data_IF_862841489292
#
_entry.id   IF_862841489292
#
_cell.length_a   1.000
_cell.length_b   1.000
_cell.length_c   1.000
_cell.angle_alpha   90.00
_cell.angle_beta   90.00
_cell.angle_gamma   90.00
#
_symmetry.space_group_name_H-M   'P 1'
#
loop_
_entity.id
_entity.type
_entity.pdbx_description
1 polymer ?
#
# COMPACT_ATOMS: atom_id res chain seq x y z
N UNK A 1 -3.64 16.63 -3.32
CA UNK A 1 -1.77 16.18 -3.54
C UNK A 1 -2.53 14.66 -3.15
N UNK A 2 -1.48 13.54 -3.96
CA UNK A 2 -1.36 11.96 -3.94
C UNK A 2 0.18 11.97 -3.99
N UNK A 3 0.42 11.10 -2.32
CA UNK A 3 1.16 10.56 -2.55
C UNK A 3 1.44 9.12 -2.57
N UNK A 4 2.26 8.98 -3.18
CA UNK A 4 2.76 7.44 -4.17
C UNK A 4 3.92 7.16 -3.66
N UNK A 5 4.24 5.88 -3.12
CA UNK A 5 5.48 5.86 -2.95
C UNK A 5 6.21 4.74 -4.15
N UNK A 6 7.37 4.71 -4.82
CA UNK A 6 8.01 3.95 -5.15
C UNK A 6 9.04 3.64 -4.09
N UNK A 7 9.08 2.34 -4.20
CA UNK A 7 9.64 1.72 -2.62
C UNK A 7 9.38 2.44 -1.94
N UNK A 8 10.75 2.88 -0.93
CA UNK A 8 10.54 3.95 -0.17
C UNK A 8 10.48 5.20 0.30
N UNK A 9 10.41 5.60 -1.49
CA UNK A 9 10.55 7.05 -1.77
C UNK A 9 9.27 7.76 -2.05
N UNK A 10 8.60 9.03 -2.28
CA UNK A 10 8.03 9.58 -2.21
C UNK A 10 7.39 10.22 -4.12
N UNK A 11 6.70 9.87 -4.73
CA UNK A 11 6.42 10.44 -5.71
C UNK A 11 4.95 11.01 -5.44
N UNK A 12 5.00 12.51 -5.68
CA UNK A 12 4.06 13.39 -5.19
C UNK A 12 3.03 14.04 -6.54
N UNK A 13 1.86 13.63 -6.59
CA UNK A 13 1.34 14.37 -7.88
C UNK A 13 0.38 15.18 -7.22
N UNK A 14 0.41 16.52 -7.57
CA UNK A 14 0.39 17.94 -6.74
C UNK A 14 0.22 19.11 -8.48
N UNK A 15 -1.14 19.87 -7.73
CA UNK A 15 -1.08 21.00 -8.98
C UNK A 15 -0.08 22.34 -8.20
N UNK A 16 0.87 22.04 -7.27
CA UNK A 16 1.49 23.21 -6.60
C UNK A 16 2.83 22.94 -7.16
N UNK A 17 3.51 24.05 -7.10
CA UNK A 17 4.98 24.14 -7.47
C UNK A 17 5.27 25.15 -6.25
N UNK A 18 6.53 24.62 -5.54
CA UNK A 18 7.48 25.48 -4.35
C UNK A 18 8.47 25.18 -4.66
N UNK A 19 9.15 25.99 -4.39
CA UNK A 19 10.95 26.58 -4.50
C UNK A 19 11.23 26.39 -2.82
N UNK A 20 10.06 26.23 -2.36
CA UNK A 20 10.74 26.39 -0.83
C UNK A 20 11.21 23.99 -0.71
N UNK A 21 10.76 23.46 -1.78
CA UNK A 21 10.34 21.87 -0.96
C UNK A 21 12.03 21.32 -1.64
N UNK A 22 12.54 20.56 -1.71
CA UNK A 22 13.31 20.16 -2.17
C UNK A 22 12.92 18.63 -2.78
N UNK A 23 13.21 19.17 -4.28
CA UNK A 23 12.74 17.63 -4.99
C UNK A 23 12.75 18.22 -6.22
N UNK A 24 12.63 17.15 -7.49
CA UNK A 24 12.27 17.56 -8.71
C UNK A 24 10.54 17.61 -8.93
N UNK A 25 10.58 18.43 -10.23
CA UNK A 25 9.25 18.32 -10.99
C UNK A 25 9.35 18.31 -12.75
N UNK A 26 8.81 16.99 -12.51
CA UNK A 26 7.86 16.60 -13.89
C UNK A 26 6.59 16.24 -14.09
N UNK A 27 6.38 17.11 -15.55
CA UNK A 27 5.71 17.32 -16.49
C UNK A 27 4.48 15.95 -16.29
N UNK A 28 2.92 15.77 -16.17
CA UNK A 28 2.56 14.90 -16.36
C UNK A 28 2.46 14.06 -17.74
N UNK A 29 3.11 13.26 -18.41
CA UNK A 29 3.40 12.72 -19.71
C UNK A 29 4.07 11.72 -19.14
N UNK A 30 3.98 10.60 -20.58
CA UNK A 30 3.92 9.05 -19.78
C UNK A 30 5.80 8.63 -19.67
N UNK A 31 6.71 9.48 -20.72
CA UNK A 31 7.81 9.24 -20.55
C UNK A 31 8.79 10.12 -18.88
N UNK A 32 8.03 11.29 -18.70
CA UNK A 32 8.72 11.76 -17.56
C UNK A 32 8.65 11.14 -16.52
N UNK A 33 7.08 10.88 -16.46
CA UNK A 33 6.65 9.94 -14.80
C UNK A 33 7.57 8.54 -14.48
N UNK A 34 7.53 7.62 -16.34
CA UNK A 34 8.98 6.57 -16.29
C UNK A 34 10.09 6.75 -15.50
N UNK A 35 10.61 8.01 -16.14
CA UNK A 35 11.87 8.32 -15.45
C UNK A 35 12.26 9.23 -14.21
N UNK A 36 10.86 9.71 -13.38
CA UNK A 36 10.99 10.41 -12.34
C UNK A 36 10.60 8.31 -11.02
N UNK A 37 10.11 8.08 -11.88
CA UNK A 37 9.53 6.40 -11.15
C UNK A 37 11.51 5.73 -11.06
N UNK A 38 11.96 5.23 -12.12
CA UNK A 38 13.41 4.92 -11.89
C UNK A 38 14.29 5.65 -11.18
N UNK A 39 14.47 7.02 -11.48
CA UNK A 39 14.69 7.80 -10.14
C UNK A 39 15.18 7.66 -9.39
N UNK A 40 13.48 7.47 -8.80
CA UNK A 40 13.34 7.25 -7.80
C UNK A 40 13.85 5.90 -7.01
N UNK A 41 13.51 4.57 -8.42
CA UNK A 41 13.57 3.14 -7.72
C UNK A 41 15.12 3.11 -7.53
N UNK A 42 16.37 3.72 -8.44
CA UNK A 42 17.37 3.76 -8.37
C UNK A 42 18.39 4.65 -7.24
N UNK A 43 17.57 5.43 -6.20
CA UNK A 43 18.14 5.89 -5.85
C UNK A 43 19.02 7.19 -5.93
N UNK A 44 18.25 7.42 -6.71
CA UNK A 44 19.01 8.76 -7.32
C UNK A 44 18.54 9.89 -7.06
N UNK A 45 17.46 10.02 -6.83
CA UNK A 45 16.71 10.80 -6.03
C UNK A 45 15.80 10.46 -4.74
N UNK A 46 15.73 11.41 -3.49
CA UNK A 46 14.70 11.15 -1.97
C UNK A 46 13.12 11.35 -2.44
N UNK A 47 13.35 12.11 -3.52
CA UNK A 47 11.67 12.51 -3.63
C UNK A 47 11.48 13.41 -4.94
N UNK A 48 10.10 12.81 -5.71
CA UNK A 48 10.21 13.85 -7.43
C UNK A 48 8.44 14.03 -7.26
N UNK A 49 8.52 15.42 -8.12
CA UNK A 49 7.19 15.65 -8.33
C UNK A 49 6.48 15.39 -9.05
N UNK A 50 5.05 14.81 -9.55
CA UNK A 50 4.17 15.05 -10.85
C UNK A 50 3.45 16.24 -10.91
N UNK A 51 3.61 17.49 -11.59
CA UNK A 51 2.52 18.19 -11.79
C UNK A 51 1.73 18.20 -13.09
N UNK A 52 0.80 18.98 -12.04
CA UNK A 52 -0.21 19.25 -13.63
C UNK A 52 -1.28 19.94 -12.82
N UNK A 53 -1.78 20.93 -13.61
CA UNK A 53 -2.98 22.17 -13.10
C UNK A 53 -3.94 22.18 -12.42
N UNK A 54 -4.65 21.02 -13.03
CA UNK A 54 -5.70 20.47 -12.60
C UNK A 54 -6.17 19.44 -11.45
N UNK A 55 -6.05 19.75 -10.21
CA UNK A 55 -5.83 18.49 -9.33
C UNK A 55 -7.18 17.59 -9.90
N UNK A 56 -7.86 17.78 -9.33
CA UNK A 56 -9.14 16.75 -10.04
C UNK A 56 -8.59 16.06 -10.52
N UNK A 57 -8.26 15.85 -11.90
CA UNK A 57 -8.24 15.32 -12.75
C UNK A 57 -6.47 14.64 -12.35
N UNK A 58 -5.58 14.88 -11.76
CA UNK A 58 -4.30 14.49 -11.81
C UNK A 58 -4.13 12.90 -12.06
N UNK A 59 -4.83 12.37 -10.50
CA UNK A 59 -5.27 10.97 -10.77
C UNK A 59 -5.23 9.92 -11.67
N UNK A 60 -6.94 10.69 -12.31
CA UNK A 60 -6.98 9.96 -13.86
C UNK A 60 -6.14 10.08 -15.00
N UNK A 61 -5.56 11.09 -15.06
CA UNK A 61 -4.11 11.39 -16.23
C UNK A 61 -3.48 10.98 -15.74
N UNK A 62 -2.35 10.62 -14.16
CA UNK A 62 -1.73 9.77 -14.08
C UNK A 62 -1.82 7.91 -14.43
N UNK A 63 -3.50 7.95 -14.25
CA UNK A 63 -3.01 6.37 -14.51
C UNK A 63 -3.84 5.57 -15.81
N UNK A 64 -4.29 6.76 -16.25
CA UNK A 64 -4.09 6.77 -18.18
C UNK A 64 -2.76 6.37 -18.50
N UNK A 65 -1.73 6.37 -18.23
CA UNK A 65 -0.13 6.41 -18.16
C UNK A 65 0.70 4.97 -17.54
N UNK A 66 -0.15 4.94 -16.44
CA UNK A 66 0.47 4.07 -15.22
C UNK A 66 -0.64 3.06 -14.77
N UNK A 67 -1.10 1.67 -15.91
CA UNK A 67 -1.93 0.96 -15.09
C UNK A 67 -2.29 1.45 -13.40
N UNK A 68 -3.63 1.12 -13.19
CA UNK A 68 -3.78 0.79 -11.62
C UNK A 68 -4.95 -0.53 -11.46
N UNK A 69 -3.88 -0.95 -10.11
CA UNK A 69 -4.75 -2.09 -9.60
C UNK A 69 -5.21 -1.55 -8.60
N UNK A 70 -6.49 -1.86 -8.36
CA UNK A 70 -7.61 -1.64 -7.09
C UNK A 70 -6.96 -3.03 -5.87
N UNK A 71 -7.01 -2.65 -4.87
CA UNK A 71 -6.53 -3.86 -3.95
C UNK A 71 -7.70 -3.36 -2.38
N UNK A 72 -7.86 -4.39 -1.62
CA UNK A 72 -8.90 -4.11 -0.65
C UNK A 72 -7.69 -5.08 0.34
N UNK A 73 -7.03 -4.15 1.89
CA UNK A 73 -6.11 -5.11 3.46
C UNK A 73 -7.22 -4.45 4.36
N UNK A 74 -6.63 -5.32 5.04
CA UNK A 74 -7.35 -4.99 6.77
C UNK A 74 -5.78 -4.91 7.95
N UNK A 75 -5.94 -4.10 8.57
CA UNK A 75 -5.17 -3.87 9.47
C UNK A 75 -6.44 -4.15 11.05
N UNK A 76 -5.80 -5.84 11.17
CA UNK A 76 -6.55 -6.82 12.29
C UNK A 76 -6.10 -6.16 13.41
N UNK A 77 -7.40 -6.33 14.51
CA UNK A 77 -7.02 -6.50 15.75
C UNK A 77 -7.52 -7.34 16.43
N UNK A 78 -7.34 -8.70 17.14
CA UNK A 78 -7.84 -9.51 18.24
C UNK A 78 -8.28 -8.82 19.24
N UNK A 79 -8.66 -10.31 20.08
CA UNK A 79 -9.08 -9.56 21.60
C UNK A 79 -8.36 -9.31 22.35
N UNK A 80 -6.75 -9.66 22.40
CA UNK A 80 -6.03 -9.18 22.81
C UNK A 80 -5.14 -7.71 22.76
N UNK A 81 -5.50 -7.12 21.56
CA UNK A 81 -5.45 -5.71 21.06
C UNK A 81 -3.94 -6.09 19.99
N UNK A 82 -3.95 -7.55 19.86
CA UNK A 82 -2.68 -7.59 19.07
C UNK A 82 -2.98 -7.28 17.56
N UNK A 83 -2.15 -6.67 16.74
CA UNK A 83 -2.20 -6.45 14.99
C UNK A 83 -1.84 -7.88 14.39
N UNK A 84 -2.59 -8.25 13.14
CA UNK A 84 -2.16 -9.05 12.42
C UNK A 84 -1.07 -8.68 11.47
N UNK A 85 -0.03 -9.35 11.24
CA UNK A 85 1.06 -8.97 10.29
C UNK A 85 1.56 -10.79 9.35
N UNK A 86 1.87 -10.27 8.21
CA UNK A 86 2.33 -11.25 7.46
C UNK A 86 3.67 -10.73 7.11
N UNK A 87 4.82 -11.73 7.02
CA UNK A 87 6.27 -11.77 6.28
C UNK A 87 6.68 -12.32 5.16
N UNK A 88 6.81 -11.68 4.35
CA UNK A 88 6.97 -11.91 2.28
C UNK A 88 8.37 -10.92 2.07
N UNK A 89 8.88 -11.18 0.87
CA UNK A 89 9.87 -11.01 0.52
C UNK A 89 11.04 -9.81 1.51
N UNK A 90 11.00 -10.59 2.84
CA UNK A 90 12.20 -9.87 3.38
C UNK A 90 11.73 -8.81 4.42
N UNK A 91 10.58 -8.59 4.28
CA UNK A 91 9.48 -7.46 5.04
C UNK A 91 8.29 -7.93 5.37
N UNK A 92 8.07 -7.10 7.08
CA UNK A 92 6.75 -7.48 7.62
C UNK A 92 5.58 -6.07 6.74
N UNK A 93 4.50 -6.90 6.36
CA UNK A 93 3.66 -6.34 5.69
C UNK A 93 2.04 -6.59 6.44
N UNK A 94 0.86 -5.98 5.66
CA UNK A 94 -0.43 -6.21 6.11
C UNK A 94 -0.80 -6.51 4.82
N UNK A 95 -1.97 -7.98 5.13
CA UNK A 95 -2.44 -8.41 4.72
C UNK A 95 -3.52 -8.08 3.49
N UNK A 96 -3.10 -7.81 2.11
CA UNK A 96 -4.23 -7.38 1.22
C UNK A 96 -3.74 -7.81 0.14
N UNK A 97 -5.06 -7.91 -0.80
CA UNK A 97 -4.63 -8.23 -2.27
C UNK A 97 -5.78 -7.56 -3.37
N UNK A 98 -5.63 -8.41 -4.64
CA UNK A 98 -6.60 -7.46 -5.62
C UNK A 98 -8.29 -7.47 -5.54
N UNK A 99 -8.59 -6.58 -5.91
CA UNK A 99 -10.12 -6.45 -6.13
C UNK A 99 -10.68 -7.41 -6.97
N UNK A 100 -11.43 -8.30 -6.85
CA UNK A 100 -11.84 -9.03 -8.09
C UNK A 100 -13.33 -8.52 -8.65
N UNK A 101 -13.34 -9.46 -9.73
CA UNK A 101 -14.60 -8.84 -10.72
C UNK A 101 -16.19 -9.06 -9.80
N UNK A 102 -16.68 -8.00 -9.80
CA UNK A 102 -18.31 -7.89 -9.05
C UNK A 102 -18.27 -8.01 -7.75
N UNK A 103 -16.97 -7.67 -7.06
CA UNK A 103 -16.32 -7.85 -5.54
C UNK A 103 -17.08 -6.46 -5.04
N UNK A 104 -17.33 -6.03 -3.87
CA UNK A 104 -17.34 -4.80 -3.26
C UNK A 104 -15.44 -5.15 -2.84
N UNK A 105 -15.02 -3.40 -2.65
CA UNK A 105 -13.68 -3.47 -2.04
C UNK A 105 -13.70 -4.04 -0.37
N UNK A 106 -14.72 -3.75 0.51
CA UNK A 106 -15.08 -4.69 1.67
C UNK A 106 -15.43 -6.08 1.40
N UNK A 107 -15.45 -6.08 0.42
CA UNK A 107 -15.45 -7.78 0.19
C UNK A 107 -14.17 -8.38 0.39
N UNK A 108 -13.73 -7.90 -1.00
CA UNK A 108 -12.34 -7.38 -1.36
C UNK A 108 -11.56 -7.95 0.12
N UNK A 109 -11.47 -6.85 0.79
CA UNK A 109 -10.56 -7.10 1.58
C UNK A 109 -10.69 -7.67 2.68
N UNK A 110 -11.94 -8.03 2.93
CA UNK A 110 -12.12 -9.48 4.19
C UNK A 110 -11.11 -10.96 3.48
N UNK A 111 -12.08 -10.88 2.45
CA UNK A 111 -11.57 -12.54 1.63
C UNK A 111 -10.53 -12.41 1.55
N UNK A 112 -9.01 -11.22 0.96
CA UNK A 112 -7.74 -11.24 1.06
C UNK A 112 -7.28 -11.86 2.13
N UNK A 113 -7.33 -10.61 3.59
CA UNK A 113 -6.85 -11.23 5.09
C UNK A 113 -7.36 -12.90 4.65
N UNK A 114 -8.63 -13.34 5.33
CA UNK A 114 -8.83 -14.54 5.45
C UNK A 114 -7.90 -15.49 4.23
N UNK A 115 -7.44 -15.24 2.78
CA UNK A 115 -6.84 -16.55 2.02
C UNK A 115 -5.29 -16.08 2.74
N UNK A 116 -4.80 -14.74 2.86
CA UNK A 116 -3.19 -14.73 2.69
C UNK A 116 -3.16 -14.64 4.36
N UNK A 117 -3.93 -14.91 5.61
CA UNK A 117 -3.47 -15.88 6.63
C UNK A 117 -4.05 -16.43 7.24
N UNK A 118 -5.22 -16.73 7.15
CA UNK A 118 -6.03 -18.79 7.56
C UNK A 118 -7.11 -17.34 8.61
N UNK A 119 -7.10 -16.60 8.90
CA UNK A 119 -7.68 -15.62 9.87
C UNK A 119 -9.33 -15.96 9.43
N UNK A 120 -10.29 -16.01 10.48
CA UNK A 120 -11.45 -16.22 9.67
C UNK A 120 -12.69 -15.32 10.74
N UNK A 121 -13.94 -14.71 10.83
CA UNK A 121 -14.99 -13.92 11.56
C UNK A 121 -14.07 -12.77 11.65
N UNK A 122 -13.68 -12.11 10.63
CA UNK A 122 -13.37 -11.38 10.28
C UNK A 122 -14.59 -10.42 10.42
N UNK A 123 -14.60 -8.97 11.02
CA UNK A 123 -15.88 -7.74 11.07
C UNK A 123 -15.02 -6.47 10.65
N UNK A 124 -15.68 -5.77 9.72
CA UNK A 124 -14.32 -4.34 9.00
C UNK A 124 -15.35 -3.34 10.45
N UNK A 125 -14.58 -2.65 10.67
CA UNK A 125 -15.23 -1.82 11.78
C UNK A 125 -15.21 -0.31 10.98
N UNK A 126 -13.75 0.56 10.00
CA UNK A 126 -14.32 1.62 9.61
C UNK A 126 -13.00 1.08 8.33
N UNK A 127 -13.33 2.45 7.62
CA UNK A 127 -12.23 3.01 6.69
C UNK A 127 -11.66 3.16 7.36
N UNK A 128 -10.00 3.46 7.22
CA UNK A 128 -8.78 3.62 7.32
C UNK A 128 -8.61 5.01 6.96
N UNK A 129 -7.97 4.76 5.84
CA UNK A 129 -7.24 6.03 4.47
C UNK A 129 -6.97 4.66 3.31
N UNK A 130 -6.59 5.41 2.50
CA UNK A 130 -6.29 4.68 0.79
C UNK A 130 -4.59 4.84 0.82
N UNK A 131 -3.64 4.30 0.19
CA UNK A 131 -2.38 4.38 -0.32
C UNK A 131 -2.11 3.89 -1.40
N UNK A 132 -0.99 4.53 -2.04
CA UNK A 132 -0.40 4.50 -3.17
C UNK A 132 0.61 4.21 -3.41
N UNK A 133 0.88 2.72 -4.31
CA UNK A 133 2.47 2.79 -4.56
C UNK A 133 2.75 1.86 -5.81
N UNK A 134 3.80 2.40 -6.68
CA UNK A 134 4.19 1.66 -7.84
C UNK A 134 4.99 0.17 -7.55
N UNK A 135 4.58 -0.56 -8.26
CA UNK A 135 5.28 -1.77 -8.46
C UNK A 135 5.59 -2.41 -10.00
N UNK A 136 6.59 -3.20 -10.28
CA UNK A 136 6.89 -3.73 -11.62
C UNK A 136 6.02 -4.69 -11.52
N UNK A 137 5.48 -5.18 -12.96
CA UNK A 137 4.98 -6.84 -13.58
C UNK A 137 5.42 -6.72 -14.64
N UNK A 138 5.91 -7.74 -14.82
CA UNK A 138 6.37 -7.84 -16.59
C UNK A 138 6.81 -6.88 -17.40
N UNK A 139 8.02 -6.21 -16.65
CA UNK A 139 8.57 -5.12 -16.93
C UNK A 139 7.83 -3.79 -16.84
N UNK A 140 6.50 -3.77 -17.01
CA UNK A 140 6.03 -2.90 -17.14
C UNK A 140 5.52 -1.95 -15.14
N UNK A 141 5.61 -0.90 -14.95
CA UNK A 141 4.89 -0.02 -14.04
C UNK A 141 3.82 0.05 -13.62
N UNK A 142 3.32 -0.32 -12.68
CA UNK A 142 1.60 0.16 -12.61
C UNK A 142 1.70 0.45 -10.88
N UNK A 143 0.37 0.98 -10.85
CA UNK A 143 -0.46 2.10 -9.68
C UNK A 143 -0.92 0.53 -8.77
N UNK A 144 -0.52 1.02 -7.99
CA UNK A 144 -1.38 -0.30 -6.56
C UNK A 144 -1.92 0.62 -5.57
N UNK A 145 -3.72 0.53 -5.68
CA UNK A 145 -4.61 1.76 -4.61
C UNK A 145 -4.68 0.94 -3.92
N UNK A 146 -4.93 0.66 -2.73
CA UNK A 146 -5.04 -0.03 -1.21
C UNK A 146 -6.15 0.77 -0.51
N UNK A 147 -7.15 -0.19 -0.37
CA UNK A 147 -8.15 0.95 0.38
C UNK A 147 -8.34 0.08 1.59
N UNK A 148 -7.53 0.64 3.05
CA UNK A 148 -7.28 -0.17 4.34
C UNK A 148 -8.39 -0.23 5.02
N UNK A 149 -8.87 -1.16 5.67
CA UNK A 149 -9.71 -1.19 6.54
C UNK A 149 -9.44 -1.41 7.80
N UNK A 150 -10.12 -0.91 9.10
CA UNK A 150 -9.82 -1.74 10.63
C UNK A 150 -10.89 -2.35 10.41
N UNK A 151 -10.44 -3.93 11.24
CA UNK A 151 -10.79 -5.16 11.52
C UNK A 151 -10.72 -5.74 12.58
N UNK A 152 -11.98 -6.10 13.50
CA UNK A 152 -11.66 -7.06 14.47
C UNK A 152 -11.83 -8.55 14.20
N UNK A 153 -11.18 -9.69 14.73
CA UNK A 153 -11.48 -10.87 15.18
C UNK A 153 -11.61 -11.66 16.50
N UNK A 154 -12.09 -12.57 17.02
CA UNK A 154 -12.09 -13.60 17.62
C UNK A 154 -11.39 -14.65 17.66
N UNK A 155 -10.79 -14.79 16.16
CA UNK A 155 -10.31 -15.92 16.15
C UNK A 155 -9.31 -16.14 16.75
N UNK A 156 -9.43 -17.43 17.15
CA UNK A 156 -8.29 -18.26 18.20
C UNK A 156 -7.62 -19.76 17.75
N UNK A 157 -7.84 -19.52 16.10
CA UNK A 157 -6.83 -20.78 15.05
C UNK A 157 -5.79 -20.80 14.72
N UNK A 158 -5.42 -22.04 14.38
CA UNK A 158 -3.93 -21.81 13.31
C UNK A 158 -4.05 -20.43 12.31
N UNK A 159 -2.71 -19.70 12.53
CA UNK A 159 -2.34 -18.45 11.16
C UNK A 159 -1.86 -19.63 10.08
N UNK A 160 -2.20 -19.51 8.80
CA UNK A 160 -1.52 -20.01 7.96
C UNK A 160 -1.54 -19.02 6.28
N UNK A 161 0.00 -18.64 6.03
CA UNK A 161 0.42 -18.29 5.44
C UNK A 161 0.15 -18.50 3.74
N UNK A 162 -0.39 -17.76 2.78
CA UNK A 162 -0.84 -18.58 1.57
C UNK A 162 0.57 -18.36 0.95
N UNK A 163 0.94 -19.46 0.92
CA UNK A 163 2.45 -19.92 -0.23
C UNK A 163 2.33 -19.17 -1.45
N UNK A 164 1.00 -19.79 -2.38
CA UNK A 164 1.12 -18.91 -3.40
C UNK A 164 1.91 -17.27 -3.81
N UNK A 165 1.22 -16.36 -2.53
CA UNK A 165 1.94 -15.22 -2.38
C UNK A 165 2.64 -14.90 -2.19
N UNK A 166 3.84 -16.12 -1.93
CA UNK A 166 5.28 -15.94 -0.97
C UNK A 166 5.04 -15.72 0.32
N UNK A 167 4.33 -16.05 1.16
CA UNK A 167 3.74 -14.98 2.76
C UNK A 167 4.67 -16.62 3.78
N UNK A 168 5.59 -16.29 4.28
CA UNK A 168 6.32 -17.13 4.60
C UNK A 168 5.91 -17.17 6.23
N UNK A 169 5.47 -16.08 6.87
CA UNK A 169 4.62 -16.23 7.87
C UNK A 169 3.62 -15.20 8.67
N UNK A 170 2.74 -15.81 9.38
CA UNK A 170 1.94 -14.81 10.02
C UNK A 170 1.88 -14.60 11.06
N UNK A 171 1.98 -13.63 11.78
CA UNK A 171 2.46 -13.50 13.17
C UNK A 171 1.25 -12.05 14.25
N UNK A 172 0.08 -12.38 15.26
CA UNK A 172 -0.21 -11.33 16.11
C UNK A 172 1.07 -10.58 17.10
N UNK A 173 0.91 -9.37 16.82
CA UNK A 173 2.35 -8.48 17.46
C UNK A 173 1.53 -7.35 17.89
N UNK A 174 1.79 -7.54 19.41
CA UNK A 174 1.46 -6.48 20.23
C UNK A 174 2.39 -5.10 19.81
N UNK A 175 1.98 -3.86 21.20
CA UNK A 175 3.19 -2.71 20.23
C UNK A 175 4.39 -2.83 20.71
N UNK A 176 5.19 -3.48 21.16
CA UNK A 176 6.34 -3.36 21.11
C UNK A 176 7.03 -4.52 20.04
N UNK A 177 6.02 -5.38 19.51
CA UNK A 177 6.40 -6.28 18.16
C UNK A 177 6.15 -5.34 16.83
N UNK A 178 5.31 -3.99 16.91
CA UNK A 178 4.56 -3.90 16.26
C UNK A 178 5.62 -2.88 15.70
N UNK A 179 6.31 -2.14 16.66
CA UNK A 179 7.38 -1.13 16.23
C UNK A 179 8.42 -1.62 15.72
N UNK A 180 8.99 -2.56 16.11
CA UNK A 180 10.08 -3.24 15.83
C UNK A 180 9.66 -3.99 14.11
N UNK A 181 8.50 -4.57 14.00
CA UNK A 181 8.28 -4.66 11.96
C UNK A 181 8.26 -3.81 11.58
N UNK A 182 7.66 -2.62 11.95
CA UNK A 182 7.60 -1.26 11.22
C UNK A 182 8.56 -0.81 10.83
N UNK A 183 10.13 -1.19 11.34
CA UNK A 183 11.77 -0.66 10.86
C UNK A 183 11.59 -1.47 10.03
N UNK A 184 11.27 -2.63 10.06
CA UNK A 184 11.60 -3.35 8.53
C UNK A 184 9.87 -3.79 7.54
N UNK A 185 9.49 -2.54 7.62
CA UNK A 185 7.87 -2.48 6.88
C UNK A 185 8.08 -1.50 5.80
N UNK A 186 7.44 -1.49 4.49
CA UNK A 186 7.37 -0.79 3.55
C UNK A 186 6.64 0.63 3.93
N UNK A 187 7.24 2.04 3.60
CA UNK A 187 6.44 3.12 4.03
C UNK A 187 5.29 3.57 4.02
N UNK A 188 4.57 2.54 2.85
CA UNK A 188 3.07 2.83 3.26
C UNK A 188 2.51 2.16 4.39
N UNK A 189 2.75 1.05 4.57
CA UNK A 189 2.50 0.69 5.81
C UNK A 189 2.61 1.52 7.16
N UNK A 190 4.02 1.93 7.14
CA UNK A 190 4.26 2.68 8.23
C UNK A 190 3.35 3.57 8.35
N UNK A 191 2.82 4.49 6.94
CA UNK A 191 2.22 5.52 7.46
C UNK A 191 0.46 4.83 7.60
N UNK A 192 0.13 3.67 7.89
CA UNK A 192 -0.96 3.05 8.71
C UNK A 192 -0.99 3.25 10.06
N UNK A 193 0.17 3.12 10.68
CA UNK A 193 0.97 3.52 12.44
C UNK A 193 1.10 4.97 12.32
N UNK A 194 1.06 5.84 11.42
CA UNK A 194 1.36 7.28 11.97
C UNK A 194 0.62 8.24 11.83
N UNK A 195 0.06 8.45 13.40
CA UNK A 195 -0.80 9.42 13.16
C UNK A 195 -1.32 10.76 12.66
#
# INVERSE_FOLDING_TARGET
MYKVFVKDAPLILTNKISDTVNGEYFMLNGEAINNAIDALAKKKMDRAFIYHPNHEEILKKFTKKIPMEIAGGGVVTNKKGKVLFIYRKDKWDLPKGKLDKGESIEECALREVEEETGVKGLKIENFLRTTYHIFKRNGIYKLKEVHWYAMKTAYKGKLVGQKSEGIEKVKWKGPQKIHKALENSYTNIKALFAD
#
